data_IF_910605829606
#
_entry.id   IF_910605829606
#
_cell.length_a   1.000
_cell.length_b   1.000
_cell.length_c   1.000
_cell.angle_alpha   90.00
_cell.angle_beta   90.00
_cell.angle_gamma   90.00
#
_symmetry.space_group_name_H-M   'P 1'
#
loop_
_entity.id
_entity.type
_entity.pdbx_description
1 polymer ?
#
# COMPACT_ATOMS: atom_id res chain seq x y z
N UNK A 1 -4.02 16.75 -41.00
CA UNK A 1 -3.41 15.55 -40.42
C UNK A 1 -4.36 14.58 -40.96
N UNK A 2 -3.76 13.75 -41.77
CA UNK A 2 -4.37 12.17 -42.19
C UNK A 2 -5.00 11.58 -41.24
N UNK A 3 -6.15 10.99 -41.51
CA UNK A 3 -6.21 10.34 -40.06
C UNK A 3 -6.49 8.77 -40.43
N UNK A 4 -4.73 8.35 -40.66
CA UNK A 4 -4.83 6.64 -41.16
C UNK A 4 -3.60 6.12 -40.65
N UNK A 5 -3.47 6.52 -38.95
CA UNK A 5 -2.15 4.82 -38.17
C UNK A 5 -2.77 5.45 -36.25
N UNK A 6 -3.86 4.94 -36.25
CA UNK A 6 -4.27 4.47 -35.18
C UNK A 6 -4.43 2.54 -34.49
N UNK A 7 -4.31 2.28 -35.54
CA UNK A 7 -4.43 0.73 -35.35
C UNK A 7 -3.89 -0.54 -36.05
N UNK A 8 -2.62 -0.47 -36.81
CA UNK A 8 -2.16 -0.99 -37.38
C UNK A 8 -0.25 -1.13 -36.83
N UNK A 9 -1.11 -2.07 -35.58
CA UNK A 9 0.14 -2.73 -34.75
C UNK A 9 0.75 -3.74 -36.02
N UNK A 10 2.10 -3.90 -36.27
CA UNK A 10 2.25 -4.64 -37.27
C UNK A 10 2.36 -6.04 -36.54
N UNK A 11 2.06 -7.13 -36.85
CA UNK A 11 2.29 -8.41 -36.76
C UNK A 11 3.46 -8.79 -35.17
N UNK A 12 4.37 -7.88 -35.74
CA UNK A 12 5.65 -8.15 -35.41
C UNK A 12 5.70 -7.55 -33.38
N UNK A 13 5.32 -6.50 -33.84
CA UNK A 13 4.92 -5.53 -32.87
C UNK A 13 4.09 -6.16 -31.32
N UNK A 14 3.09 -6.70 -31.97
CA UNK A 14 2.12 -7.60 -31.42
C UNK A 14 2.52 -8.70 -30.62
N UNK A 15 3.22 -9.99 -31.90
CA UNK A 15 3.86 -10.63 -30.76
C UNK A 15 4.65 -10.36 -29.73
N UNK A 16 5.68 -9.18 -30.05
CA UNK A 16 6.39 -8.71 -28.89
C UNK A 16 6.17 -8.26 -27.88
N UNK A 17 5.02 -7.38 -27.76
CA UNK A 17 4.09 -6.82 -26.64
C UNK A 17 3.47 -8.36 -25.69
N UNK A 18 2.89 -9.78 -26.05
CA UNK A 18 2.48 -10.43 -25.94
C UNK A 18 3.45 -11.24 -25.40
N UNK A 19 4.89 -11.40 -25.85
CA UNK A 19 5.74 -11.87 -25.13
C UNK A 19 6.39 -11.36 -23.88
N UNK A 20 6.53 -9.98 -24.11
CA UNK A 20 6.98 -9.08 -22.80
C UNK A 20 5.82 -8.92 -21.56
N UNK A 21 4.82 -8.93 -22.12
CA UNK A 21 3.67 -8.94 -21.44
C UNK A 21 3.61 -11.01 -20.23
N UNK A 22 3.82 -11.75 -21.33
CA UNK A 22 4.27 -13.09 -20.63
C UNK A 22 5.54 -13.38 -19.81
N UNK A 23 6.20 -12.44 -19.89
CA UNK A 23 7.88 -12.57 -19.28
C UNK A 23 7.44 -11.57 -18.14
N UNK A 24 6.71 -10.56 -18.10
CA UNK A 24 6.31 -9.46 -16.68
C UNK A 24 4.85 -10.52 -16.23
N UNK A 25 4.18 -11.70 -16.45
CA UNK A 25 3.52 -12.19 -15.84
C UNK A 25 4.30 -13.25 -14.96
N UNK A 26 5.09 -13.62 -15.73
CA UNK A 26 6.29 -14.86 -14.90
C UNK A 26 6.98 -14.36 -13.76
N UNK A 27 7.90 -13.28 -14.54
CA UNK A 27 8.67 -12.11 -13.20
C UNK A 27 7.82 -11.77 -12.12
N UNK A 28 6.70 -11.05 -12.37
CA UNK A 28 6.52 -10.78 -11.11
C UNK A 28 5.54 -11.82 -10.02
N UNK A 29 5.31 -13.11 -11.03
CA UNK A 29 4.80 -14.32 -10.26
C UNK A 29 5.80 -14.54 -9.33
N UNK A 30 7.21 -14.91 -9.61
CA UNK A 30 8.23 -15.16 -9.48
C UNK A 30 8.86 -14.69 -8.02
N UNK A 31 8.45 -13.02 -8.22
CA UNK A 31 8.50 -12.25 -7.27
C UNK A 31 7.08 -12.51 -6.24
N UNK A 32 6.06 -12.71 -6.10
CA UNK A 32 4.90 -12.99 -5.46
C UNK A 32 5.82 -14.41 -4.81
N UNK A 33 6.18 -15.15 -4.98
CA UNK A 33 6.64 -16.29 -4.31
C UNK A 33 7.82 -15.87 -3.81
N UNK A 34 9.00 -14.83 -4.04
CA UNK A 34 9.55 -14.62 -3.47
C UNK A 34 9.64 -13.81 -1.80
N UNK A 35 8.12 -13.24 -2.09
CA UNK A 35 7.62 -11.97 -1.18
C UNK A 35 7.08 -13.06 -0.19
N UNK A 36 6.25 -13.72 -0.02
CA UNK A 36 5.94 -14.95 0.77
C UNK A 36 6.68 -15.91 1.48
N UNK A 37 8.02 -16.11 1.11
CA UNK A 37 8.67 -16.79 1.74
C UNK A 37 9.45 -15.98 2.31
N UNK A 38 9.39 -14.59 2.07
CA UNK A 38 10.49 -13.41 2.84
C UNK A 38 9.73 -13.19 3.83
N UNK A 39 8.29 -12.88 3.80
CA UNK A 39 7.38 -12.11 4.74
C UNK A 39 7.52 -13.60 6.30
N UNK A 40 7.45 -15.20 5.68
CA UNK A 40 7.34 -15.25 6.66
C UNK A 40 8.81 -15.97 7.30
N UNK A 41 9.60 -15.70 6.61
CA UNK A 41 10.81 -15.69 7.50
C UNK A 41 11.18 -14.46 8.56
N UNK A 42 10.93 -13.44 8.11
CA UNK A 42 10.41 -11.81 8.30
C UNK A 42 10.11 -11.95 10.07
N UNK A 43 8.69 -12.71 9.60
CA UNK A 43 7.23 -12.45 10.52
C UNK A 43 8.05 -13.51 11.87
N UNK A 44 8.21 -14.36 11.32
CA UNK A 44 8.95 -15.93 12.22
C UNK A 44 10.49 -15.04 13.24
N UNK A 45 11.26 -14.45 12.19
CA UNK A 45 12.42 -13.61 13.00
C UNK A 45 11.54 -12.80 14.55
N UNK A 46 10.89 -11.76 14.07
CA UNK A 46 10.16 -10.52 15.00
C UNK A 46 9.84 -11.38 16.02
N UNK A 47 9.25 -12.28 16.08
CA UNK A 47 8.34 -13.52 16.91
C UNK A 47 8.86 -14.28 17.52
N UNK A 48 10.25 -14.12 17.80
CA UNK A 48 11.70 -15.50 17.97
C UNK A 48 11.19 -16.62 17.59
N UNK A 49 10.48 -17.13 16.94
CA UNK A 49 10.23 -18.09 16.01
C UNK A 49 11.04 -18.54 14.87
N UNK A 50 10.92 -19.48 14.21
CA UNK A 50 11.99 -20.35 13.10
C UNK A 50 10.90 -20.22 11.84
N UNK A 51 11.16 -19.63 11.16
CA UNK A 51 10.04 -19.52 9.25
C UNK A 51 10.36 -20.90 9.12
N UNK A 52 9.65 -20.93 7.67
CA UNK A 52 9.89 -22.09 7.01
C UNK A 52 11.38 -23.24 6.81
N UNK A 53 11.60 -24.12 7.18
CA UNK A 53 13.00 -24.68 7.07
C UNK A 53 12.92 -26.32 6.37
N UNK A 54 11.70 -26.67 6.00
CA UNK A 54 11.88 -27.92 5.52
C UNK A 54 11.49 -28.09 4.38
N UNK A 55 10.66 -27.41 3.56
CA UNK A 55 10.63 -28.12 2.20
C UNK A 55 11.61 -27.16 1.52
N UNK A 56 13.14 -27.70 1.04
CA UNK A 56 14.08 -27.49 0.35
C UNK A 56 15.20 -26.45 1.50
N UNK A 57 16.16 -26.02 1.14
CA UNK A 57 17.23 -25.49 1.08
C UNK A 57 16.34 -24.15 2.03
N UNK A 58 16.55 -23.91 3.36
CA UNK A 58 15.74 -22.66 4.24
C UNK A 58 14.29 -22.36 4.07
N UNK A 59 13.90 -23.48 3.50
CA UNK A 59 12.00 -23.35 2.84
C UNK A 59 12.04 -23.33 1.66
N UNK A 60 12.73 -22.67 0.93
CA UNK A 60 12.50 -21.99 -0.62
C UNK A 60 11.16 -22.78 -1.54
N UNK A 61 11.18 -23.96 -1.29
CA UNK A 61 10.16 -24.45 -2.12
C UNK A 61 9.08 -24.71 -1.82
N UNK A 62 8.71 -24.13 -0.44
CA UNK A 62 7.31 -23.72 -0.24
C UNK A 62 6.43 -23.13 -0.51
N UNK A 63 6.52 -21.80 -1.04
CA UNK A 63 5.93 -21.51 -1.63
C UNK A 63 5.34 -21.85 -3.20
N UNK A 64 6.26 -22.70 -3.61
CA UNK A 64 5.44 -23.49 -4.89
C UNK A 64 5.22 -24.89 -4.53
N UNK A 65 5.02 -25.33 -3.45
CA UNK A 65 4.14 -26.19 -2.97
C UNK A 65 3.29 -25.56 -2.56
N UNK A 66 2.67 -24.59 -1.90
CA UNK A 66 1.61 -23.57 -1.87
C UNK A 66 0.50 -23.21 -3.37
N UNK A 67 1.48 -22.60 -3.98
CA UNK A 67 1.00 -22.39 -5.12
C UNK A 67 0.12 -24.00 -6.28
N UNK A 68 0.75 -24.67 -5.92
CA UNK A 68 0.85 -26.16 -6.47
C UNK A 68 -0.57 -26.57 -5.63
N UNK A 69 -0.58 -26.10 -4.41
CA UNK A 69 -1.91 -26.76 -3.29
C UNK A 69 -2.75 -25.90 -4.16
N UNK A 70 -3.05 -24.90 -4.04
CA UNK A 70 -4.06 -23.74 -4.38
C UNK A 70 -4.21 -24.37 -5.90
N UNK A 71 -3.82 -24.55 -6.60
CA UNK A 71 -4.39 -24.84 -8.25
C UNK A 71 -4.85 -26.11 -8.05
N UNK A 72 -4.29 -27.63 -7.04
CA UNK A 72 -5.11 -28.69 -7.01
C UNK A 72 -6.26 -28.68 -6.26
N UNK A 73 -6.42 -27.54 -5.56
CA UNK A 73 -7.39 -27.65 -4.58
C UNK A 73 -8.50 -27.39 -5.46
N UNK A 74 -9.61 -28.31 -4.89
CA UNK A 74 -10.98 -28.04 -5.30
C UNK A 74 -11.49 -26.23 -5.25
N UNK A 75 -12.12 -26.27 -6.32
CA UNK A 75 -12.76 -24.39 -6.96
C UNK A 75 -14.37 -24.76 -6.64
N UNK A 76 -14.40 -24.68 -5.59
CA UNK A 76 -16.31 -24.28 -4.83
C UNK A 76 -16.97 -23.21 -5.43
N UNK A 77 -17.41 -23.01 -6.28
CA UNK A 77 -18.96 -22.05 -6.67
C UNK A 77 -20.36 -22.91 -5.60
N UNK A 78 -20.41 -21.49 -5.21
CA UNK A 78 -21.70 -21.82 -4.47
C UNK A 78 -22.95 -21.59 -5.23
N UNK A 79 -24.00 -22.51 -4.80
CA UNK A 79 -24.87 -22.29 -6.00
C UNK A 79 -26.07 -21.32 -6.53
N UNK A 80 -25.82 -20.49 -5.00
CA UNK A 80 -26.67 -18.92 -4.82
C UNK A 80 -26.03 -18.10 -5.30
N UNK A 81 -25.04 -18.17 -6.07
CA UNK A 81 -23.80 -16.80 -6.22
C UNK A 81 -24.01 -16.88 -7.49
N UNK A 82 -24.12 -14.91 -8.11
CA UNK A 82 -24.30 -15.12 -9.35
C UNK A 82 -22.86 -15.17 -10.27
N UNK A 83 -23.15 -16.13 -11.29
CA UNK A 83 -22.12 -17.10 -11.39
C UNK A 83 -21.22 -16.06 -12.63
N UNK A 84 -21.52 -14.79 -13.28
CA UNK A 84 -20.61 -13.94 -14.65
C UNK A 84 -19.75 -13.06 -13.36
N UNK A 85 -20.39 -12.83 -12.08
CA UNK A 85 -20.10 -11.70 -11.35
C UNK A 85 -19.07 -12.54 -10.67
N UNK A 86 -19.17 -13.66 -9.71
CA UNK A 86 -18.22 -14.00 -9.22
C UNK A 86 -16.88 -14.96 -10.08
N UNK A 87 -17.07 -14.98 -11.38
CA UNK A 87 -16.03 -15.20 -11.95
C UNK A 87 -15.12 -14.33 -12.40
N UNK A 88 -15.80 -12.79 -12.71
CA UNK A 88 -15.49 -11.79 -13.35
C UNK A 88 -14.48 -11.23 -12.17
N UNK A 89 -14.83 -10.85 -11.02
CA UNK A 89 -14.43 -10.01 -9.98
C UNK A 89 -12.80 -10.79 -9.65
N UNK A 90 -12.69 -11.58 -9.40
CA UNK A 90 -11.15 -12.06 -9.60
C UNK A 90 -9.78 -11.66 -10.55
N UNK A 91 -10.53 -11.90 -11.78
CA UNK A 91 -10.20 -11.13 -13.16
C UNK A 91 -9.69 -9.70 -13.15
N UNK A 92 -10.57 -9.34 -12.78
CA UNK A 92 -10.67 -7.86 -12.45
C UNK A 92 -9.24 -7.16 -11.63
N UNK A 93 -9.44 -7.89 -10.58
CA UNK A 93 -8.19 -7.47 -9.59
C UNK A 93 -6.84 -7.86 -10.05
N UNK A 94 -6.50 -8.89 -10.85
CA UNK A 94 -5.85 -9.84 -11.23
C UNK A 94 -5.27 -8.55 -12.27
N UNK A 95 -5.93 -8.50 -13.12
CA UNK A 95 -5.63 -7.59 -14.30
C UNK A 95 -4.76 -6.09 -14.04
N UNK A 96 -5.70 -5.72 -13.04
CA UNK A 96 -5.66 -4.37 -12.55
C UNK A 96 -4.25 -4.04 -12.35
N UNK A 97 -3.74 -5.56 -11.49
CA UNK A 97 -2.54 -5.56 -10.80
C UNK A 97 -1.39 -5.44 -11.48
N UNK A 98 -1.60 -6.77 -12.32
CA UNK A 98 -0.93 -6.37 -13.97
C UNK A 98 -0.71 -5.28 -14.67
N UNK A 99 -1.92 -4.55 -14.34
CA UNK A 99 -1.58 -3.39 -15.70
C UNK A 99 -0.85 -2.37 -15.14
N UNK A 100 -0.80 -2.23 -13.83
CA UNK A 100 -0.21 -1.20 -12.94
C UNK A 100 1.50 -1.46 -13.11
N UNK A 101 1.77 -2.30 -13.65
CA UNK A 101 3.58 -2.59 -13.50
C UNK A 101 3.57 -2.49 -15.71
N UNK A 102 2.75 -2.09 -16.39
CA UNK A 102 3.35 -1.91 -18.10
C UNK A 102 4.07 -0.55 -18.19
N UNK A 103 3.72 0.62 -16.94
CA UNK A 103 4.74 1.96 -17.07
C UNK A 103 5.27 1.88 -16.02
N UNK A 104 6.03 0.78 -15.05
CA UNK A 104 6.96 1.19 -13.73
C UNK A 104 8.27 0.69 -14.52
N UNK A 105 9.14 1.57 -14.67
CA UNK A 105 10.47 1.14 -14.98
C UNK A 105 11.15 0.57 -14.12
N UNK A 106 12.34 -0.04 -14.33
CA UNK A 106 12.91 -1.03 -13.44
C UNK A 106 14.23 -0.34 -13.03
N UNK A 107 14.75 0.10 -14.94
CA UNK A 107 16.00 1.18 -14.92
C UNK A 107 15.23 1.77 -16.11
N UNK A 108 16.38 2.49 -16.65
CA UNK A 108 16.03 3.98 -17.68
C UNK A 108 15.25 3.43 -19.16
N UNK A 109 15.78 1.82 -19.64
CA UNK A 109 15.61 1.19 -20.38
C UNK A 109 14.59 -0.32 -20.28
N UNK A 110 14.31 -0.46 -19.03
CA UNK A 110 13.37 -1.97 -18.83
C UNK A 110 12.26 -1.69 -18.34
N UNK A 111 11.50 -1.01 -19.01
CA UNK A 111 10.43 -0.91 -18.96
C UNK A 111 9.21 -0.99 -20.40
N UNK A 112 8.08 -1.68 -20.22
CA UNK A 112 7.75 -2.56 -21.42
C UNK A 112 7.01 -1.51 -22.16
N UNK A 113 6.32 0.03 -21.81
CA UNK A 113 5.78 1.04 -22.14
C UNK A 113 6.01 2.23 -21.66
N UNK A 114 6.85 2.92 -21.97
CA UNK A 114 7.04 4.30 -21.78
C UNK A 114 5.63 4.91 -21.84
N UNK A 115 5.06 5.93 -20.72
CA UNK A 115 3.65 7.02 -21.32
C UNK A 115 4.31 8.12 -20.55
N UNK A 116 4.03 8.81 -21.11
CA UNK A 116 3.86 10.82 -20.78
C UNK A 116 3.11 10.84 -19.44
N UNK A 117 1.78 10.10 -19.44
CA UNK A 117 1.01 9.53 -18.28
C UNK A 117 1.01 8.56 -17.36
N UNK A 118 2.33 8.17 -17.03
CA UNK A 118 2.11 6.81 -16.89
C UNK A 118 2.10 6.98 -14.93
N UNK A 119 2.39 8.13 -14.77
CA UNK A 119 1.77 7.72 -13.35
C UNK A 119 0.06 8.34 -13.02
N UNK A 120 -0.32 9.02 -13.94
CA UNK A 120 -2.25 8.82 -13.81
C UNK A 120 -2.51 8.10 -14.38
N UNK A 121 -1.99 6.91 -15.35
CA UNK A 121 -2.37 5.46 -15.74
C UNK A 121 -1.88 4.34 -14.27
N UNK A 122 -1.40 4.19 -14.07
CA UNK A 122 -1.03 3.73 -12.72
C UNK A 122 -2.48 3.96 -11.69
N UNK A 123 -2.64 4.95 -11.60
CA UNK A 123 -3.48 5.90 -10.27
C UNK A 123 -4.69 5.20 -10.81
N UNK A 124 -5.67 5.01 -12.41
CA UNK A 124 -6.66 4.87 -12.81
C UNK A 124 -6.45 3.29 -12.73
N UNK A 125 -6.24 2.42 -13.08
CA UNK A 125 -5.66 0.61 -12.43
C UNK A 125 -5.79 0.53 -11.28
N UNK A 126 -5.43 1.10 -10.44
CA UNK A 126 -5.38 0.73 -8.89
C UNK A 126 -6.93 1.03 -8.38
N UNK A 127 -7.44 1.92 -8.77
CA UNK A 127 -8.95 2.07 -8.92
C UNK A 127 -10.41 1.30 -9.16
N UNK A 128 -9.48 0.77 -10.52
CA UNK A 128 -10.37 -0.51 -10.81
C UNK A 128 -10.28 -1.74 -10.25
N UNK A 129 -8.88 -1.91 -9.60
CA UNK A 129 -8.96 -3.02 -8.87
C UNK A 129 -9.66 -3.09 -7.32
N UNK A 130 -10.65 -1.59 -6.71
CA UNK A 130 -11.30 -1.89 -5.91
C UNK A 130 -13.11 -2.26 -6.10
N UNK A 131 -13.05 -2.08 -7.59
CA UNK A 131 -13.86 -2.64 -8.57
C UNK A 131 -14.02 -3.86 -8.08
N UNK A 132 -13.17 -4.77 -8.60
CA UNK A 132 -13.38 -6.37 -8.49
C UNK A 132 -13.90 -7.16 -7.19
N UNK A 133 -12.62 -6.12 -5.83
CA UNK A 133 -13.43 -6.45 -4.75
C UNK A 133 -14.85 -6.31 -3.93
N UNK A 134 -15.52 -5.31 -4.75
CA UNK A 134 -16.64 -5.08 -4.11
C UNK A 134 -17.76 -6.38 -5.12
N UNK A 135 -17.08 -6.58 -6.30
CA UNK A 135 -17.91 -7.69 -7.43
C UNK A 135 -17.72 -8.87 -6.63
N UNK A 136 -16.74 -9.16 -6.05
CA UNK A 136 -16.21 -10.22 -5.42
C UNK A 136 -17.12 -10.59 -4.23
N UNK A 137 -17.63 -9.24 -3.06
CA UNK A 137 -18.42 -9.03 -2.19
C UNK A 137 -19.91 -9.51 -2.56
N UNK A 138 -20.18 -8.62 -3.78
CA UNK A 138 -21.64 -8.82 -4.31
C UNK A 138 -22.21 -10.11 -5.06
N UNK A 139 -20.87 -10.67 -5.74
CA UNK A 139 -21.41 -12.04 -6.57
C UNK A 139 -21.31 -13.20 -5.85
N UNK A 140 -20.38 -13.01 -4.03
CA UNK A 140 -20.58 -14.30 -3.55
C UNK A 140 -22.08 -14.71 -3.08
N UNK A 141 -22.83 -14.06 -3.10
CA UNK A 141 -24.54 -14.04 -2.55
C UNK A 141 -24.43 -14.27 -1.35
N UNK A 142 -23.55 -13.84 -0.44
CA UNK A 142 -23.58 -13.86 1.24
C UNK A 142 -23.50 -12.65 1.48
N UNK A 143 -24.26 -12.52 2.63
CA UNK A 143 -24.49 -10.86 3.26
C UNK A 143 -23.56 -10.55 4.23
N UNK A 144 -22.37 -11.11 4.60
CA UNK A 144 -20.97 -10.95 5.23
C UNK A 144 -20.19 -10.72 4.60
N UNK A 145 -19.96 -11.75 3.04
CA UNK A 145 -19.08 -11.11 1.64
C UNK A 145 -19.27 -9.49 1.58
N UNK A 146 -20.75 -9.48 1.10
CA UNK A 146 -21.62 -8.28 0.80
C UNK A 146 -20.60 -6.64 1.90
N UNK A 147 -20.69 -7.34 2.81
CA UNK A 147 -21.06 -5.80 3.80
C UNK A 147 -18.81 -6.31 3.82
N UNK A 148 -18.60 -7.04 3.88
CA UNK A 148 -16.95 -7.02 3.49
C UNK A 148 -16.23 -6.40 2.50
N UNK A 149 -17.19 -6.75 1.20
CA UNK A 149 -16.86 -5.63 0.08
C UNK A 149 -17.09 -4.34 -0.33
N UNK A 150 -18.26 -3.65 0.44
CA UNK A 150 -18.67 -2.61 0.85
C UNK A 150 -17.21 -1.89 1.92
N UNK A 151 -17.28 -2.49 2.45
CA UNK A 151 -16.15 -2.27 3.89
C UNK A 151 -14.66 -2.00 2.90
N UNK A 152 -14.29 -2.72 2.31
CA UNK A 152 -13.21 -2.95 1.44
C UNK A 152 -12.95 -1.46 0.92
N UNK A 153 -13.98 -1.52 -0.41
CA UNK A 153 -14.21 -0.48 -1.01
C UNK A 153 -14.05 1.01 -0.41
N UNK A 154 -14.89 1.65 0.72
CA UNK A 154 -15.22 2.30 1.79
C UNK A 154 -13.94 2.59 2.00
N UNK A 155 -12.74 1.99 2.74
CA UNK A 155 -11.43 2.08 3.00
C UNK A 155 -11.00 2.48 1.94
N UNK A 156 -10.79 1.46 1.18
CA UNK A 156 -9.33 1.76 -0.06
C UNK A 156 -9.91 3.10 -0.96
N UNK A 157 -11.19 3.67 -1.26
CA UNK A 157 -11.28 4.95 -1.76
C UNK A 157 -11.13 5.81 -0.65
N UNK A 158 -11.38 5.50 0.31
CA UNK A 158 -10.69 7.24 1.32
C UNK A 158 -9.20 7.34 1.39
N UNK A 159 -8.28 6.23 1.24
CA UNK A 159 -7.09 5.92 1.14
C UNK A 159 -6.48 6.11 -0.46
N UNK A 160 -6.91 5.98 -1.12
CA UNK A 160 -6.92 6.73 -2.79
C UNK A 160 -6.56 7.72 -2.86
N UNK A 161 -7.28 8.67 -1.99
CA UNK A 161 -7.14 9.94 -2.29
C UNK A 161 -5.84 10.52 -2.09
N UNK A 162 -5.29 10.23 -0.56
CA UNK A 162 -4.00 10.81 -0.05
C UNK A 162 -3.09 10.42 -1.38
N UNK A 163 -3.28 9.20 -1.39
CA UNK A 163 -2.16 8.97 -2.51
C UNK A 163 -2.34 9.59 -4.05
N UNK A 164 -3.15 9.89 -4.74
CA UNK A 164 -3.38 10.82 -5.21
C UNK A 164 -2.77 12.36 -5.29
N UNK A 165 -3.01 12.45 -4.02
CA UNK A 165 -2.88 14.13 -4.03
C UNK A 165 -1.40 14.31 -3.55
N UNK A 166 -0.48 13.05 -3.17
CA UNK A 166 0.60 13.23 -2.77
C UNK A 166 1.90 13.13 -4.33
N UNK A 167 1.03 12.20 -5.15
CA UNK A 167 1.20 11.66 -6.34
C UNK A 167 1.07 13.03 -7.17
N UNK A 168 0.52 13.59 -7.09
CA UNK A 168 0.14 15.10 -7.83
C UNK A 168 1.40 15.72 -7.61
N UNK A 169 1.32 16.06 -6.37
CA UNK A 169 2.43 16.68 -5.67
C UNK A 169 4.10 16.68 -6.12
N UNK A 170 4.17 15.28 -6.32
CA UNK A 170 5.46 15.00 -6.91
C UNK A 170 5.62 14.83 -8.08
N UNK A 171 4.62 14.89 -9.03
CA UNK A 171 4.74 15.27 -10.57
C UNK A 171 4.93 16.65 -10.78
N UNK A 172 4.29 17.16 -10.10
CA UNK A 172 4.55 18.69 -9.84
C UNK A 172 6.18 19.13 -9.66
N UNK A 173 6.90 18.47 -8.66
CA UNK A 173 8.21 18.70 -8.41
C UNK A 173 8.64 18.47 -9.32
N UNK A 174 8.66 17.02 -10.33
CA UNK A 174 9.23 16.78 -11.22
C UNK A 174 9.06 17.79 -12.62
N UNK A 175 8.25 18.30 -12.71
CA UNK A 175 7.24 18.96 -13.99
C UNK A 175 6.58 17.68 -15.00
N UNK A 176 6.52 16.87 -14.66
CA UNK A 176 5.90 15.54 -15.72
C UNK A 176 5.84 14.54 -15.02
N UNK A 177 4.48 13.90 -15.70
CA UNK A 177 3.85 12.62 -15.03
C UNK A 177 4.54 11.10 -15.81
N UNK A 178 5.85 10.91 -16.18
CA UNK A 178 6.40 10.14 -16.80
C UNK A 178 7.33 10.00 -15.79
N UNK A 179 7.28 8.56 -15.23
CA UNK A 179 8.13 7.83 -14.06
C UNK A 179 9.47 8.11 -13.84
N UNK A 180 9.78 8.19 -15.37
CA UNK A 180 11.60 8.45 -15.62
C UNK A 180 12.20 9.66 -15.81
N UNK A 181 11.69 10.51 -15.90
CA UNK A 181 11.69 12.04 -15.50
C UNK A 181 11.75 12.16 -14.51
N UNK A 182 10.45 12.02 -13.55
CA UNK A 182 10.67 11.83 -12.13
C UNK A 182 11.83 11.29 -11.68
N UNK A 183 12.19 10.50 -11.85
CA UNK A 183 13.98 9.72 -11.71
C UNK A 183 15.19 10.58 -11.11
N UNK A 184 15.15 11.58 -12.91
CA UNK A 184 16.24 11.95 -13.23
C UNK A 184 16.16 13.24 -13.01
N UNK A 185 14.77 13.96 -12.31
CA UNK A 185 14.87 14.95 -11.53
C UNK A 185 15.05 14.70 -10.36
N UNK A 186 15.77 14.14 -9.63
CA UNK A 186 16.19 13.26 -8.28
C UNK A 186 17.55 13.36 -8.31
N UNK A 187 18.17 13.47 -9.19
CA UNK A 187 19.86 13.37 -9.13
C UNK A 187 20.53 14.29 -8.10
N UNK A 188 19.80 15.62 -8.11
CA UNK A 188 20.26 16.54 -7.92
C UNK A 188 19.80 16.92 -6.09
N UNK A 189 18.28 15.88 -6.09
CA UNK A 189 17.86 16.42 -4.65
C UNK A 189 17.18 15.09 -4.62
N UNK A 190 17.48 13.72 -3.53
CA UNK A 190 16.13 13.20 -3.11
C UNK A 190 14.98 13.87 -2.93
N UNK A 191 14.05 13.10 -3.42
CA UNK A 191 12.35 13.96 -3.09
C UNK A 191 12.23 13.54 -1.42
N UNK A 192 12.60 12.34 -1.18
CA UNK A 192 12.13 12.23 0.80
C UNK A 192 12.96 13.39 1.55
N UNK A 193 14.26 14.11 1.10
CA UNK A 193 14.52 15.40 2.45
C UNK A 193 14.22 16.30 1.95
N UNK A 194 12.96 16.53 0.75
CA UNK A 194 12.73 17.46 0.16
C UNK A 194 11.42 17.36 0.93
N UNK A 195 10.45 16.28 0.58
CA UNK A 195 8.93 16.49 1.15
C UNK A 195 8.60 15.17 1.85
N UNK A 196 9.35 14.99 3.14
CA UNK A 196 9.06 13.63 3.90
C UNK A 196 7.81 13.71 4.38
N UNK A 197 7.02 15.21 4.57
CA UNK A 197 5.37 14.93 4.91
C UNK A 197 4.84 13.81 3.42
N UNK A 198 5.44 14.11 2.53
CA UNK A 198 4.64 13.58 0.86
C UNK A 198 4.88 12.03 1.36
N UNK A 199 6.55 11.97 1.69
CA UNK A 199 6.66 10.54 2.31
C UNK A 199 5.75 9.70 3.15
N UNK A 200 5.45 10.28 3.96
CA UNK A 200 4.97 9.45 4.99
C UNK A 200 3.55 9.32 4.73
N UNK A 201 2.79 10.23 4.30
CA UNK A 201 1.11 10.11 3.58
C UNK A 201 0.83 9.19 2.71
N UNK A 202 2.00 9.10 1.45
CA UNK A 202 1.94 8.15 0.49
C UNK A 202 2.75 6.69 1.14
N UNK A 203 3.33 6.36 1.81
CA UNK A 203 3.64 5.34 2.63
C UNK A 203 2.31 4.34 3.64
N UNK A 204 1.83 5.42 4.02
CA UNK A 204 0.89 5.67 5.53
C UNK A 204 -0.43 5.08 4.14
N UNK A 205 -0.50 5.79 3.25
CA UNK A 205 -1.69 5.33 2.74
C UNK A 205 -1.73 4.32 1.78
N UNK A 206 -0.51 3.82 0.55
CA UNK A 206 -0.42 2.56 0.23
C UNK A 206 -0.31 1.39 1.41
N UNK A 207 -0.14 1.23 2.37
CA UNK A 207 0.06 0.30 3.45
C UNK A 207 -1.76 0.29 3.71
N UNK A 208 -2.45 0.76 3.69
CA UNK A 208 -4.02 0.81 3.58
C UNK A 208 -4.37 0.43 2.38
N UNK A 209 -3.87 1.21 1.55
CA UNK A 209 -4.48 0.54 0.20
C UNK A 209 -4.12 -1.60 -0.22
N UNK A 210 -2.65 -1.87 0.26
CA UNK A 210 -2.43 -2.80 0.05
C UNK A 210 -3.17 -3.50 0.86
N UNK A 211 -3.57 -2.99 2.06
CA UNK A 211 -4.64 -4.00 2.72
C UNK A 211 -3.96 -4.76 4.34
N UNK A 212 -2.51 -4.44 4.39
CA UNK A 212 -1.63 -4.76 5.25
C UNK A 212 -1.73 -4.34 6.89
N UNK A 213 -1.83 -5.16 7.78
CA UNK A 213 -1.55 -4.73 9.25
C UNK A 213 -1.24 -3.66 9.71
N UNK A 214 -1.55 -2.63 10.28
CA UNK A 214 -2.72 -2.42 10.64
C UNK A 214 -4.24 -2.08 10.12
N UNK A 215 -3.65 -1.80 9.14
CA UNK A 215 -5.04 -1.68 7.97
C UNK A 215 -5.81 -2.77 7.04
N UNK A 216 -5.70 -4.20 7.48
CA UNK A 216 -6.17 -5.47 6.97
C UNK A 216 -7.41 -5.84 7.83
N UNK A 217 -8.31 -4.54 8.23
CA UNK A 217 -9.51 -5.02 9.04
C UNK A 217 -11.04 -5.23 8.20
N UNK A 218 -11.04 -4.77 6.82
CA UNK A 218 -12.04 -5.36 5.81
C UNK A 218 -12.30 -6.71 5.63
N UNK A 219 -10.91 -7.79 5.40
CA UNK A 219 -10.84 -8.95 5.68
C UNK A 219 -10.25 -9.73 6.87
N UNK A 220 -9.96 -9.06 8.22
CA UNK A 220 -9.63 -9.32 9.01
C UNK A 220 -10.35 -10.84 9.70
N UNK A 221 -9.91 -11.68 10.30
CA UNK A 221 -10.42 -13.07 11.04
C UNK A 221 -11.31 -12.75 11.88
N UNK A 222 -10.17 -11.12 12.54
CA UNK A 222 -11.06 -10.92 14.10
C UNK A 222 -12.40 -10.15 13.87
N UNK A 223 -12.84 -9.83 12.34
CA UNK A 223 -13.75 -9.14 11.95
C UNK A 223 -15.04 -10.18 11.16
N UNK A 224 -14.79 -9.84 10.25
CA UNK A 224 -15.93 -10.16 8.92
C UNK A 224 -15.12 -11.23 8.55
N UNK A 225 -14.00 -12.38 9.27
CA UNK A 225 -13.89 -13.96 9.22
C UNK A 225 -13.42 -13.52 7.71
N UNK A 226 -13.19 -13.11 7.39
CA UNK A 226 -12.38 -12.52 5.23
C UNK A 226 -13.17 -12.36 3.96
N UNK A 227 -14.13 -11.60 5.04
CA UNK A 227 -14.69 -10.00 3.78
C UNK A 227 -15.49 -10.43 2.58
N UNK A 228 -14.49 -9.91 1.49
CA UNK A 228 -15.12 -10.18 -0.15
C UNK A 228 -14.74 -11.70 -0.26
N UNK A 229 -13.88 -12.26 0.39
CA UNK A 229 -12.99 -13.73 -0.02
C UNK A 229 -13.77 -14.81 0.47
N UNK A 230 -14.97 -14.48 1.29
CA UNK A 230 -15.03 -15.59 2.10
C UNK A 230 -15.26 -16.78 1.45
N UNK A 231 -16.45 -17.23 -0.27
CA UNK A 231 -17.25 -18.17 -0.62
C UNK A 231 -15.80 -18.61 -1.42
N UNK A 232 -14.52 -18.11 -1.95
CA UNK A 232 -13.80 -18.20 -2.70
C UNK A 232 -12.67 -19.31 -2.07
N UNK A 233 -12.48 -20.63 -3.47
CA UNK A 233 -11.82 -21.39 -3.07
C UNK A 233 -10.67 -21.62 -3.75
N UNK A 234 -9.37 -22.47 -4.07
CA UNK A 234 -8.70 -23.29 -4.61
C UNK A 234 -8.26 -21.81 -5.50
N UNK A 235 -8.32 -22.02 -6.78
CA UNK A 235 -7.84 -21.04 -8.34
C UNK A 235 -8.11 -19.67 -7.96
N UNK A 236 -9.18 -19.55 -7.79
CA UNK A 236 -10.31 -18.33 -7.64
C UNK A 236 -9.71 -17.18 -6.78
N UNK A 237 -9.53 -18.20 -5.05
CA UNK A 237 -8.84 -17.40 -3.91
C UNK A 237 -7.70 -16.91 -4.08
N UNK A 238 -6.83 -17.80 -4.71
CA UNK A 238 -4.79 -17.74 -4.75
C UNK A 238 -4.86 -16.43 -6.16
N UNK A 239 -5.81 -16.19 -6.60
CA UNK A 239 -5.91 -14.94 -7.60
C UNK A 239 -5.83 -13.52 -6.72
N UNK A 240 -6.85 -13.79 -5.67
CA UNK A 240 -7.23 -12.44 -5.30
C UNK A 240 -5.53 -12.11 -4.36
N UNK A 241 -5.36 -13.01 -3.99
CA UNK A 241 -3.61 -13.07 -2.63
C UNK A 241 -2.37 -12.70 -3.59
N UNK A 242 -2.45 -13.48 -4.95
CA UNK A 242 -1.19 -12.81 -5.84
C UNK A 242 -1.94 -11.57 -6.01
N UNK A 243 -2.62 -10.77 -6.91
CA UNK A 243 -2.52 -9.34 -6.85
C UNK A 243 -2.65 -8.87 -5.65
N UNK A 244 -2.48 -8.93 -4.77
CA UNK A 244 -2.35 -8.10 -3.47
C UNK A 244 -0.76 -8.26 -3.01
N UNK A 245 -0.20 -9.56 -3.67
CA UNK A 245 1.13 -9.10 -3.10
C UNK A 245 1.92 -8.46 -4.40
N UNK A 246 1.24 -8.56 -5.60
CA UNK A 246 1.58 -7.73 -6.47
C UNK A 246 1.33 -6.37 -6.42
N UNK A 247 0.51 -5.35 -5.73
CA UNK A 247 0.06 -4.35 -4.94
C UNK A 247 1.01 -4.03 -4.33
N UNK A 248 1.01 -5.03 -3.14
CA UNK A 248 2.21 -4.57 -2.07
C UNK A 248 3.62 -4.10 -2.99
N UNK A 249 4.24 -4.74 -3.46
CA UNK A 249 5.75 -4.72 -4.40
C UNK A 249 5.10 -3.15 -5.93
N UNK A 250 4.18 -3.68 -6.02
CA UNK A 250 3.60 -1.99 -6.69
C UNK A 250 4.13 -0.63 -5.75
N UNK A 251 3.69 -0.57 -4.74
CA UNK A 251 3.29 0.76 -3.61
C UNK A 251 4.82 0.32 -3.19
N UNK A 252 5.42 -0.24 -3.00
CA UNK A 252 6.87 -0.19 -2.85
C UNK A 252 7.56 0.13 -3.83
N UNK A 253 7.72 -0.25 -4.77
CA UNK A 253 8.62 0.30 -6.34
C UNK A 253 7.88 1.93 -6.32
N UNK A 254 6.75 2.34 -6.31
CA UNK A 254 6.41 3.52 -6.36
C UNK A 254 7.08 4.74 -5.59
N UNK A 255 6.91 4.27 -4.24
CA UNK A 255 7.60 4.58 -3.04
C UNK A 255 9.29 5.01 -3.35
N UNK A 256 9.87 3.71 -3.99
CA UNK A 256 11.09 4.09 -4.54
C UNK A 256 11.25 5.37 -5.40
N UNK A 257 10.80 5.23 -6.75
CA UNK A 257 10.45 5.80 -7.97
C UNK A 257 10.22 7.15 -7.35
N UNK A 258 9.31 7.72 -6.56
CA UNK A 258 8.78 8.92 -6.13
C UNK A 258 9.39 9.63 -5.56
N UNK A 259 10.20 9.02 -4.15
CA UNK A 259 11.03 9.22 -3.66
C UNK A 259 12.30 8.98 -2.57
N UNK A 260 12.74 8.06 -3.91
CA UNK A 260 14.17 7.75 -2.91
C UNK A 260 14.98 7.53 -4.46
N UNK A 261 14.76 7.82 -5.55
CA UNK A 261 15.13 8.08 -6.54
C UNK A 261 15.20 7.19 -7.37
N UNK A 262 14.49 6.06 -7.34
CA UNK A 262 14.48 5.05 -8.53
C UNK A 262 15.98 4.11 -8.53
N UNK A 263 16.49 4.29 -9.78
CA UNK A 263 17.56 2.88 -9.98
C UNK A 263 19.07 3.72 -9.92
N UNK A 264 18.76 5.43 -9.15
CA UNK A 264 20.18 6.08 -9.11
C UNK A 264 20.78 5.63 -7.82
N UNK A 265 21.67 5.31 -8.16
CA UNK A 265 23.02 5.17 -6.51
C UNK A 265 24.23 5.40 -7.12
N UNK A 266 25.23 5.45 -6.00
CA UNK A 266 26.53 5.74 -6.06
C UNK A 266 27.22 4.58 -6.63
N UNK A 267 28.30 4.63 -7.71
CA UNK A 267 29.41 3.87 -8.36
C UNK A 267 28.49 2.71 -9.16
N UNK A 268 27.41 2.32 -9.36
CA UNK A 268 26.77 1.59 -10.31
C UNK A 268 26.22 2.41 -11.78
N UNK A 269 26.25 2.50 -12.83
CA UNK A 269 25.98 3.17 -13.81
C UNK A 269 25.58 2.14 -14.53
N UNK A 270 24.21 2.21 -15.68
CA UNK A 270 23.72 1.71 -16.90
C UNK A 270 22.80 0.58 -16.25
N UNK A 271 23.08 -0.37 -17.07
CA UNK A 271 21.91 -1.57 -16.58
C UNK A 271 21.97 -2.41 -15.30
N UNK A 272 23.21 -2.02 -14.62
CA UNK A 272 23.03 -2.84 -13.05
C UNK A 272 22.52 -1.41 -11.87
N UNK A 273 21.51 -1.16 -12.84
CA UNK A 273 20.54 0.03 -11.53
C UNK A 273 19.19 -0.79 -11.16
N UNK A 274 19.43 -1.86 -12.04
CA UNK A 274 18.12 -2.71 -11.59
C UNK A 274 18.27 -2.97 -10.29
N UNK A 275 19.87 -3.35 -9.51
CA UNK A 275 20.28 -4.14 -8.54
C UNK A 275 19.65 -3.02 -7.12
N UNK A 276 20.30 -1.53 -7.24
CA UNK A 276 19.77 -0.84 -6.58
C UNK A 276 18.64 -0.94 -6.70
N UNK A 277 17.40 -1.13 -7.70
CA UNK A 277 16.24 -0.69 -7.79
C UNK A 277 15.26 -1.43 -6.87
N UNK A 278 15.78 -2.56 -7.19
CA UNK A 278 15.08 -3.91 -6.72
C UNK A 278 15.71 -4.05 -4.67
N UNK A 279 16.74 -3.45 -4.67
CA UNK A 279 17.69 -3.48 -3.34
C UNK A 279 16.53 -2.52 -2.47
N UNK A 280 16.39 -1.20 -2.73
CA UNK A 280 15.90 0.05 -2.58
C UNK A 280 13.93 -0.35 -1.96
N UNK A 281 13.42 -1.64 -3.19
CA UNK A 281 12.23 -2.20 -3.11
C UNK A 281 12.18 -2.74 -1.79
N UNK A 282 13.05 -3.71 -2.13
CA UNK A 282 12.68 -4.80 -1.52
C UNK A 282 13.09 -4.28 0.11
N UNK A 283 13.90 -3.49 0.62
CA UNK A 283 13.84 -2.40 1.93
C UNK A 283 12.80 -2.18 1.86
N UNK A 284 12.31 -1.80 1.12
CA UNK A 284 10.84 -0.85 1.72
C UNK A 284 9.85 -1.78 1.81
N UNK A 285 10.00 -2.67 1.19
CA UNK A 285 8.70 -4.12 1.83
C UNK A 285 9.04 -4.79 3.40
N UNK A 286 10.61 -4.57 3.70
CA UNK A 286 10.97 -5.18 4.52
C UNK A 286 10.49 -4.18 5.54
N UNK A 287 10.17 -2.64 5.51
CA UNK A 287 9.37 -2.03 6.57
C UNK A 287 7.92 -2.00 6.80
N UNK A 288 7.46 -2.42 5.41
CA UNK A 288 5.99 -2.97 5.46
C UNK A 288 5.71 -4.06 6.53
N UNK A 289 6.60 -4.97 6.09
CA UNK A 289 6.61 -6.75 7.10
C UNK A 289 6.49 -6.01 8.48
N UNK A 290 7.97 -5.38 8.55
CA UNK A 290 8.19 -5.21 10.20
C UNK A 290 7.22 -4.08 10.95
N UNK A 291 6.39 -3.60 10.35
CA UNK A 291 5.48 -2.30 10.59
C UNK A 291 4.00 -3.79 10.98
N UNK A 292 3.82 -4.89 10.19
CA UNK A 292 2.71 -6.04 10.20
C UNK A 292 3.00 -6.99 11.43
N UNK A 293 4.17 -6.83 11.94
CA UNK A 293 4.83 -7.91 13.11
C UNK A 293 4.72 -6.95 14.11
N UNK A 294 4.87 -5.54 14.51
CA UNK A 294 4.84 -4.89 15.30
C UNK A 294 3.67 -4.13 15.55
N UNK A 295 2.89 -3.64 14.96
CA UNK A 295 1.24 -2.79 14.95
C UNK A 295 -0.01 -3.62 15.46
N UNK A 296 -0.72 -3.37 16.33
CA UNK A 296 -1.89 -3.83 16.33
C UNK A 296 -2.36 -3.17 15.40
N UNK A 297 -3.94 -4.11 14.86
CA UNK A 297 -5.02 -3.59 14.20
C UNK A 297 -5.83 -2.43 14.76
N UNK A 298 -5.98 -1.76 13.91
CA UNK A 298 -6.76 0.06 14.06
C UNK A 298 -8.66 -0.70 13.45
N UNK A 299 -9.42 -0.26 14.18
CA UNK A 299 -11.12 -0.48 13.90
C UNK A 299 -11.40 0.58 12.70
N UNK A 300 -11.98 0.08 12.28
CA UNK A 300 -12.34 0.78 11.15
C UNK A 300 -12.93 2.27 10.91
N UNK A 301 -14.00 2.26 11.95
CA UNK A 301 -14.18 3.74 12.14
C UNK A 301 -12.97 4.90 12.52
N UNK A 302 -11.80 4.17 13.48
CA UNK A 302 -10.67 4.77 14.03
C UNK A 302 -9.80 5.22 12.13
N UNK A 303 -10.13 4.10 11.80
CA UNK A 303 -9.19 4.13 9.94
C UNK A 303 -9.70 5.10 9.53
N UNK A 304 -11.34 5.05 9.12
CA UNK A 304 -11.71 6.43 8.70
C UNK A 304 -11.85 7.44 8.53
N UNK A 305 -11.91 8.01 10.18
CA UNK A 305 -11.82 9.37 10.93
C UNK A 305 -9.99 9.75 10.82
N UNK A 306 -9.49 8.66 10.90
CA UNK A 306 -7.74 8.93 10.77
C UNK A 306 -7.43 9.82 9.16
N UNK A 307 -8.04 8.81 7.88
CA UNK A 307 -7.92 9.36 6.63
C UNK A 307 -8.82 10.17 6.42
N UNK A 308 -9.75 10.34 6.88
CA UNK A 308 -10.66 11.86 6.20
C UNK A 308 -10.29 13.22 7.17
N UNK A 309 -9.67 12.75 8.37
CA UNK A 309 -9.60 14.06 9.25
C UNK A 309 -8.26 14.55 9.95
N UNK A 310 -7.37 13.47 9.08
CA UNK A 310 -5.69 13.67 9.35
C UNK A 310 -5.62 13.80 7.45
N UNK A 311 -4.99 12.38 7.15
CA UNK A 311 -4.65 12.83 5.23
C UNK A 311 -4.82 12.86 4.83
N UNK A 312 -6.37 12.94 4.30
CA UNK A 312 -6.74 13.91 3.54
C UNK A 312 -6.65 15.76 3.29
N UNK A 313 -6.83 16.20 4.43
CA UNK A 313 -6.24 17.52 4.66
C UNK A 313 -4.94 18.01 4.43
N UNK A 314 -3.68 16.97 5.00
CA UNK A 314 -2.59 16.88 5.15
C UNK A 314 -1.59 16.70 3.63
N UNK A 315 -2.50 15.71 3.05
CA UNK A 315 -2.37 15.74 1.63
C UNK A 315 -2.62 16.73 0.94
N UNK A 316 -3.29 17.36 0.61
CA UNK A 316 -3.84 18.40 0.45
C UNK A 316 -3.16 19.48 0.63
N UNK A 317 -2.67 19.71 1.58
CA UNK A 317 -1.56 21.01 2.07
C UNK A 317 0.01 20.30 1.44
N UNK A 318 0.47 18.99 1.13
CA UNK A 318 1.65 19.14 0.18
C UNK A 318 1.23 19.67 -1.24
N UNK A 319 0.42 19.59 -1.55
CA UNK A 319 0.23 20.20 -3.04
C UNK A 319 0.01 21.92 -3.02
N UNK A 320 -0.53 22.46 -2.12
CA UNK A 320 -0.15 24.03 -1.73
C UNK A 320 1.26 24.13 -1.23
N UNK A 321 1.95 23.28 -0.68
CA UNK A 321 3.19 23.69 -0.07
C UNK A 321 3.78 23.66 -1.15
N UNK A 322 3.90 22.71 -2.13
CA UNK A 322 4.68 22.53 -3.54
C UNK A 322 4.57 23.33 -4.28
N UNK A 323 3.38 23.92 -4.84
CA UNK A 323 2.59 24.87 -5.72
C UNK A 323 3.32 26.67 -5.24
N UNK A 324 3.32 26.26 -3.79
CA UNK A 324 3.85 27.65 -3.32
C UNK A 324 5.55 27.74 -3.36
N UNK A 325 6.18 27.21 -3.14
CA UNK A 325 7.58 26.82 -3.37
C UNK A 325 8.26 26.89 -4.53
N UNK A 326 6.75 26.02 -5.87
CA UNK A 326 7.38 26.54 -7.21
C UNK A 326 7.60 27.78 -8.00
N UNK A 327 6.23 28.39 -8.00
CA UNK A 327 5.81 29.73 -7.86
C UNK A 327 6.39 31.23 -7.39
N UNK A 328 7.36 30.73 -6.18
CA UNK A 328 8.27 31.70 -6.04
C UNK A 328 9.38 31.53 -5.92
N UNK A 329 9.73 30.36 -6.72
CA UNK A 329 11.69 29.74 -7.06
C UNK A 329 12.38 29.46 -5.51
N UNK A 330 11.28 29.31 -4.41
CA UNK A 330 12.38 29.37 -3.45
C UNK A 330 13.06 28.31 -3.00
N UNK A 331 14.77 28.73 -2.36
CA UNK A 331 15.63 27.04 -2.17
C UNK A 331 14.87 25.48 -1.63
N UNK A 332 15.23 24.75 -2.11
CA UNK A 332 14.63 23.25 -1.26
C UNK A 332 14.36 23.42 -0.36
N UNK A 333 15.61 23.63 0.55
CA UNK A 333 14.94 23.63 1.97
C UNK A 333 14.29 24.37 3.00
N UNK A 334 13.60 24.96 2.01
CA UNK A 334 12.07 25.88 2.51
C UNK A 334 10.96 25.21 2.56
N UNK A 335 11.24 23.90 1.17
CA UNK A 335 9.66 23.21 1.14
C UNK A 335 10.38 21.96 2.34
N UNK A 336 11.37 21.50 2.60
CA UNK A 336 12.12 20.95 3.74
C UNK A 336 11.25 21.04 4.88
N UNK A 337 11.71 22.77 4.94
CA UNK A 337 11.05 23.23 6.62
C UNK A 337 9.89 23.03 6.84
N UNK A 338 8.71 23.67 5.71
CA UNK A 338 7.56 23.58 5.65
C UNK A 338 6.52 21.81 5.78
N UNK A 339 7.17 21.08 5.17
CA UNK A 339 7.29 19.77 5.17
C UNK A 339 7.33 18.89 6.55
N UNK A 340 8.96 18.59 6.94
CA UNK A 340 9.02 18.44 8.51
C UNK A 340 8.21 19.47 9.31
N UNK A 341 8.14 20.54 9.18
CA UNK A 341 7.00 21.05 9.69
C UNK A 341 5.34 20.75 10.32
N UNK A 342 5.08 20.40 9.32
CA UNK A 342 3.84 19.65 8.63
C UNK A 342 4.08 18.21 9.39
N UNK A 343 4.55 17.96 9.28
CA UNK A 343 4.79 16.22 9.79
C UNK A 343 4.82 16.52 11.71
N UNK A 344 5.63 17.53 11.66
CA UNK A 344 6.05 17.65 13.55
C UNK A 344 4.51 17.75 13.78
N UNK A 345 3.76 18.93 13.19
CA UNK A 345 2.45 18.85 14.29
C UNK A 345 1.67 18.55 14.03
N UNK A 346 1.25 17.18 13.05
CA UNK A 346 0.37 16.50 12.70
C UNK A 346 1.16 14.92 13.58
N UNK A 347 2.27 15.01 14.09
CA UNK A 347 2.71 13.90 15.03
C UNK A 347 2.58 14.57 16.42
N UNK A 348 2.40 15.89 16.64
CA UNK A 348 1.98 16.29 17.79
C UNK A 348 0.42 16.45 18.42
N UNK A 349 -0.54 16.81 16.92
CA UNK A 349 -1.80 16.56 17.09
C UNK A 349 -2.02 14.75 17.30
N UNK A 350 -1.84 14.38 17.34
CA UNK A 350 -2.06 12.66 16.72
C UNK A 350 -1.50 12.51 18.10
N UNK A 351 -0.34 12.58 18.75
CA UNK A 351 0.38 12.07 20.04
C UNK A 351 -0.46 13.16 21.49
N UNK A 352 -1.50 14.06 21.01
CA UNK A 352 -1.99 14.90 22.29
C UNK A 352 -3.35 14.10 22.14
N UNK A 353 -3.71 13.88 20.77
CA UNK A 353 -5.64 13.13 20.78
C UNK A 353 -5.26 11.70 21.49
N UNK A 354 -3.90 10.95 21.18
CA UNK A 354 -3.97 9.52 21.95
C UNK A 354 -3.74 9.54 23.27
N UNK A 355 -3.23 10.47 23.67
CA UNK A 355 -2.88 10.68 25.47
C UNK A 355 -3.84 11.47 26.30
N UNK A 356 -4.17 12.00 25.44
CA UNK A 356 -5.59 13.10 26.42
C UNK A 356 -6.56 12.08 26.72
N UNK A 357 -7.09 10.66 26.81
CA UNK A 357 -8.02 10.44 26.99
C UNK A 357 -7.35 9.28 28.85
N UNK A 358 -5.70 8.98 28.05
CA UNK A 358 -5.37 8.23 29.30
C UNK A 358 -4.97 8.62 30.31
N UNK A 359 -4.51 10.67 30.54
CA UNK A 359 -4.20 11.53 31.18
C UNK A 359 -5.53 11.72 31.77
N UNK A 360 -6.60 12.13 31.44
CA UNK A 360 -7.98 12.52 31.83
C UNK A 360 -7.96 10.82 32.65
N UNK A 361 -8.11 10.05 32.56
CA UNK A 361 -8.21 8.54 33.53
C UNK A 361 -7.08 8.52 34.65
N UNK A 362 -6.38 8.77 34.17
CA UNK A 362 -5.19 8.70 35.47
C UNK A 362 -5.08 10.05 36.32
N UNK A 363 -5.74 11.66 36.05
CA UNK A 363 -6.07 12.25 36.76
C UNK A 363 -7.18 12.11 37.33
N UNK A 364 -8.39 11.10 36.96
CA UNK A 364 -9.56 10.83 37.57
C UNK A 364 -9.44 9.64 38.92
N UNK A 365 -8.57 8.79 37.98
CA UNK A 365 -8.56 7.60 39.54
C UNK A 365 -7.38 8.18 40.48
N UNK A 366 -6.60 9.28 40.53
CA UNK A 366 -5.64 9.97 41.15
C UNK A 366 -6.33 11.00 42.28
N UNK A 367 -7.36 11.68 41.79
CA UNK A 367 -8.93 12.40 42.08
C UNK A 367 -9.77 11.14 43.37
N UNK A 368 -9.95 10.08 42.86
CA UNK A 368 -10.92 8.87 43.48
C UNK A 368 -9.95 8.43 44.56
N UNK A 369 -8.22 8.37 44.14
CA UNK A 369 -7.91 8.01 45.43
C UNK A 369 -7.21 8.94 46.31
N UNK A 370 -6.73 10.02 45.94
CA UNK A 370 -6.91 11.01 46.93
C UNK A 370 -8.43 11.20 47.62
N UNK A 371 -9.79 11.32 47.11
CA UNK A 371 -10.85 11.07 47.93
C UNK A 371 -10.95 10.27 48.74
N UNK A 372 -10.58 8.90 48.23
CA UNK A 372 -10.80 7.56 49.71
C UNK A 372 -9.95 7.88 50.32
N UNK A 373 -8.63 8.16 50.51
CA UNK A 373 -7.67 8.39 51.16
C UNK A 373 -8.35 9.60 52.16
N UNK A 374 -8.89 10.38 51.79
CA UNK A 374 -9.32 11.29 52.95
C UNK A 374 -10.61 10.74 53.37
N UNK A 375 -11.00 10.09 53.29
CA UNK A 375 -12.52 9.17 53.44
C UNK A 375 -12.02 8.45 54.80
N UNK A 376 -10.46 7.95 55.00
CA UNK A 376 -9.60 6.92 55.29
C UNK A 376 -9.37 7.73 56.57
N UNK A 377 -8.96 9.34 56.77
CA UNK A 377 -8.54 9.44 57.21
C UNK A 377 -10.10 9.87 58.81
N UNK A 378 -9.81 9.24 60.12
CA UNK A 378 -10.45 9.01 61.38
C UNK A 378 -10.77 10.58 61.18
N UNK A 379 -12.45 11.17 61.56
CA UNK A 379 -12.90 12.08 62.03
C UNK A 379 -12.12 12.44 62.96
N UNK A 380 -11.02 13.58 63.20
CA UNK A 380 -10.26 14.32 64.06
C UNK A 380 -10.84 15.37 64.68
N UNK A 381 -11.72 15.53 65.69
CA UNK A 381 -12.12 16.56 66.52
C UNK A 381 -13.66 17.45 66.22
N UNK A 382 -14.51 16.53 67.02
CA UNK A 382 -15.92 16.75 67.09
C UNK A 382 -17.06 16.35 68.25
N UNK A 383 -16.32 16.94 69.32
CA UNK A 383 -16.73 16.76 70.65
C UNK A 383 -16.20 17.03 72.07
N UNK A 384 -16.33 17.99 72.65
CA UNK A 384 -16.43 18.89 73.90
C UNK A 384 -17.31 17.71 74.58
#
# INVERSE_FOLDING_TARGET
>A
MPATILLAISLGDFIWLVIALFIMFSALSGVVLSLTWLERKVLGRLQLRLGPTRTGPMGLMQPVADALKLILKEDIIPASSEKALFWVAPIIVVISAFMIWVTIPGTQNAVIQNLDLGLFYIIAFSVVGILGLVLAGWGSANKYGTLGGLRAAAQLISYEIPIIMVAISMAMLAQSLDLREIVNGQDDYIYFLIQPLGLALFFIAGLAEVGRTPFDIYFAESEIVGGPFVEYSGAHWSVFFLAEYINTFAIAALTVILFFGGWSGPGLTGDWGIIYFLLKVYLVIMVIFWIRGTFPRLRIDQLMAFAWKVMVPMSFLTIVMTAVYQFYGWPAWSLTAMSTTGLVVVGIVIYKKMTAPSKLVAETRSRRAALEAQRRLPATGGGD
#
